data_IF_410179066876
#
_entry.id   IF_410179066876
#
_cell.length_a   1.000
_cell.length_b   1.000
_cell.length_c   1.000
_cell.angle_alpha   90.00
_cell.angle_beta   90.00
_cell.angle_gamma   90.00
#
_symmetry.space_group_name_H-M   'P 1'
#
loop_
_entity.id
_entity.type
_entity.pdbx_description
1 polymer ?
#
# COMPACT_ATOMS: atom_id res chain seq x y z
N UNK A 1 -18.71 -2.89 7.03
CA UNK A 1 -17.35 -2.85 6.96
C UNK A 1 -17.86 -0.78 6.88
N UNK A 2 -17.41 -0.19 8.49
CA UNK A 2 -17.87 0.64 8.89
C UNK A 2 -18.00 2.21 8.05
N UNK A 3 -16.87 2.16 7.40
CA UNK A 3 -16.30 3.32 6.42
C UNK A 3 -16.49 3.34 4.84
N UNK A 4 -16.71 1.91 4.71
CA UNK A 4 -17.70 1.67 3.19
C UNK A 4 -19.08 2.22 3.50
N UNK A 5 -19.45 1.51 4.47
CA UNK A 5 -21.23 1.98 4.64
C UNK A 5 -21.25 3.34 5.02
N UNK A 6 -20.44 3.84 5.70
CA UNK A 6 -20.20 5.74 5.85
C UNK A 6 -19.96 6.44 4.62
N UNK A 7 -19.98 5.44 3.78
CA UNK A 7 -19.45 6.56 2.28
C UNK A 7 -17.94 6.72 2.70
N UNK A 8 -17.76 6.74 3.18
CA UNK A 8 -16.09 7.45 3.03
C UNK A 8 -15.19 6.78 2.28
N UNK A 9 -14.98 5.47 1.96
CA UNK A 9 -14.42 4.75 1.39
C UNK A 9 -14.92 3.72 0.43
N UNK A 10 -14.79 3.47 -0.77
CA UNK A 10 -15.29 2.66 -1.56
C UNK A 10 -15.28 1.25 -1.54
N UNK A 11 -16.18 -0.07 -1.91
CA UNK A 11 -15.96 -1.21 -1.07
C UNK A 11 -14.88 -1.77 -2.33
N UNK A 12 -14.13 -1.22 -3.33
CA UNK A 12 -13.37 -1.74 -4.15
C UNK A 12 -11.96 -0.96 -3.72
N UNK A 13 -11.99 0.21 -2.89
CA UNK A 13 -11.10 0.72 -3.29
C UNK A 13 -10.19 0.07 -1.60
N UNK A 14 -10.85 -0.72 -0.85
CA UNK A 14 -10.25 -1.92 0.78
C UNK A 14 -9.62 -2.76 -0.03
N UNK A 15 -7.92 -2.43 0.47
CA UNK A 15 -6.74 -3.06 0.02
C UNK A 15 -6.84 -4.70 0.56
N UNK A 16 -6.65 -5.99 -0.12
CA UNK A 16 -6.89 -6.85 0.51
C UNK A 16 -5.90 -7.71 1.38
N UNK A 17 -4.62 -6.75 1.50
CA UNK A 17 -3.66 -7.16 2.33
C UNK A 17 -2.64 -5.55 2.66
N UNK A 18 -2.56 -5.80 4.00
CA UNK A 18 -1.42 -4.71 4.62
C UNK A 18 -0.61 -5.56 5.24
N UNK A 19 0.95 -4.77 4.96
CA UNK A 19 2.20 -5.46 5.41
C UNK A 19 2.97 -4.00 6.53
N UNK A 20 3.28 -4.27 7.75
CA UNK A 20 4.07 -3.33 8.32
C UNK A 20 5.47 -3.62 8.31
N UNK A 21 6.33 -3.06 7.87
CA UNK A 21 7.57 -2.86 7.39
C UNK A 21 8.43 -1.15 8.58
N UNK A 22 9.26 -2.11 8.54
CA UNK A 22 10.39 -0.70 9.79
C UNK A 22 10.48 0.43 8.62
N UNK A 23 10.71 0.15 7.20
CA UNK A 23 11.58 1.04 6.38
C UNK A 23 10.54 1.25 5.03
N UNK A 24 10.07 2.09 4.33
CA UNK A 24 10.11 2.06 3.08
C UNK A 24 11.04 2.27 2.04
N UNK A 25 11.56 1.43 0.92
CA UNK A 25 12.81 1.58 -0.04
C UNK A 25 12.82 3.26 -1.20
N UNK A 26 13.48 3.54 -0.71
CA UNK A 26 13.78 4.90 -1.76
C UNK A 26 15.00 4.61 -2.39
N UNK A 27 14.36 5.39 -3.28
CA UNK A 27 15.43 5.88 -4.78
C UNK A 27 16.84 6.80 -4.09
N UNK A 28 17.70 7.31 -4.55
CA UNK A 28 19.19 7.51 -3.96
C UNK A 28 18.39 9.01 -3.73
N UNK A 29 17.16 9.54 -4.23
CA UNK A 29 16.71 11.11 -4.06
C UNK A 29 15.69 11.05 -3.07
N UNK A 30 15.40 9.67 -2.53
CA UNK A 30 14.46 9.82 -1.01
C UNK A 30 13.08 9.79 -1.62
N UNK A 31 12.41 9.32 -2.88
CA UNK A 31 11.79 9.23 -3.69
C UNK A 31 11.38 7.53 -3.27
N UNK A 32 9.93 7.30 -3.08
CA UNK A 32 9.55 5.60 -2.99
C UNK A 32 9.95 4.96 -4.25
N UNK A 33 10.26 4.01 -3.91
CA UNK A 33 10.80 3.14 -5.23
C UNK A 33 10.18 1.75 -5.09
N UNK A 34 8.95 2.35 -6.10
CA UNK A 34 7.41 1.16 -6.56
C UNK A 34 7.91 -0.08 -7.40
N UNK A 35 9.47 -0.46 -8.06
CA UNK A 35 9.70 -1.27 -8.58
C UNK A 35 10.16 -2.07 -7.53
N UNK A 36 10.98 -1.46 -6.80
CA UNK A 36 11.57 -2.57 -5.84
C UNK A 36 10.28 -3.16 -4.57
N UNK A 37 9.61 -2.48 -4.30
CA UNK A 37 8.38 -3.15 -3.65
C UNK A 37 7.87 -3.71 -4.73
N UNK A 38 7.08 -3.74 -5.13
CA UNK A 38 6.55 -4.92 -6.64
C UNK A 38 7.43 -6.00 -6.43
N UNK A 39 9.18 -6.04 -6.64
CA UNK A 39 9.41 -7.28 -6.22
C UNK A 39 9.10 -7.84 -5.29
N UNK A 40 9.45 -7.25 -4.11
CA UNK A 40 9.50 -7.57 -2.61
C UNK A 40 7.69 -8.02 -2.52
N UNK A 41 6.47 -7.35 -2.84
CA UNK A 41 5.37 -7.90 -2.23
C UNK A 41 4.32 -8.25 -3.31
N UNK A 42 4.75 -8.63 -4.90
CA UNK A 42 4.55 -9.29 -5.99
C UNK A 42 4.39 -10.74 -5.81
N UNK A 43 3.32 -11.23 -5.09
CA UNK A 43 3.28 -13.02 -5.27
C UNK A 43 2.35 -12.81 -7.25
#
# INVERSE_FOLDING_TARGET
MKFVEEGKITKWAVPDRFEIVDEIPKTSVGKIDKKVLKQMYSR
#
